data_IF_557723690661
#
_entry.id   IF_557723690661
#
_cell.length_a   1.000
_cell.length_b   1.000
_cell.length_c   1.000
_cell.angle_alpha   90.00
_cell.angle_beta   90.00
_cell.angle_gamma   90.00
#
_symmetry.space_group_name_H-M   'P 1'
#
loop_
_entity.id
_entity.type
_entity.pdbx_description
1 polymer ?
#
# COMPACT_ATOMS: atom_id res chain seq x y z
N UNK A 1 3.07 -15.91 -25.84
CA UNK A 1 2.82 -14.77 -25.31
C UNK A 1 2.05 -14.55 -24.23
N UNK A 2 1.50 -15.63 -23.43
CA UNK A 2 1.22 -15.78 -22.19
C UNK A 2 2.31 -15.43 -21.26
N UNK A 3 3.71 -16.32 -21.33
CA UNK A 3 5.14 -16.40 -20.54
C UNK A 3 5.91 -14.23 -20.90
N UNK A 4 5.68 -14.01 -21.94
CA UNK A 4 5.90 -12.66 -22.27
C UNK A 4 4.82 -11.55 -21.42
N UNK A 5 4.00 -11.94 -20.72
CA UNK A 5 3.41 -11.31 -20.28
C UNK A 5 3.88 -11.34 -18.47
N UNK A 6 4.01 -12.86 -18.48
CA UNK A 6 4.31 -12.83 -16.88
C UNK A 6 6.20 -12.60 -16.77
N UNK A 7 6.95 -12.29 -17.79
CA UNK A 7 7.77 -11.63 -17.70
C UNK A 7 7.92 -10.13 -17.55
N UNK A 8 7.13 -9.36 -18.02
CA UNK A 8 6.40 -8.04 -17.41
C UNK A 8 5.97 -7.90 -16.31
N UNK A 9 5.18 -9.01 -15.53
CA UNK A 9 4.48 -8.53 -14.78
C UNK A 9 5.48 -8.35 -13.33
N UNK A 10 7.00 -9.86 -13.43
CA UNK A 10 7.40 -9.83 -12.86
C UNK A 10 8.35 -9.09 -12.67
N UNK A 11 9.01 -8.18 -13.78
CA UNK A 11 9.62 -6.84 -14.19
C UNK A 11 9.10 -5.31 -13.25
N UNK A 12 7.69 -5.67 -13.16
CA UNK A 12 6.87 -4.47 -12.50
C UNK A 12 7.07 -4.82 -10.70
N UNK A 13 6.62 -5.90 -10.71
CA UNK A 13 6.99 -6.52 -9.06
C UNK A 13 8.13 -6.08 -8.38
N UNK A 14 9.54 -6.60 -9.34
CA UNK A 14 10.78 -5.96 -8.89
C UNK A 14 11.11 -4.63 -8.77
N UNK A 15 10.17 -3.63 -9.06
CA UNK A 15 10.27 -2.24 -9.02
C UNK A 15 9.57 -1.60 -7.92
N UNK A 16 8.56 -2.64 -7.72
CA UNK A 16 7.42 -2.71 -5.95
C UNK A 16 8.25 -3.19 -5.01
N UNK A 17 9.34 -4.10 -5.40
CA UNK A 17 9.88 -4.09 -3.95
C UNK A 17 10.72 -3.19 -3.55
N UNK A 18 11.40 -2.60 -4.33
CA UNK A 18 12.59 -1.43 -4.34
C UNK A 18 11.53 -0.42 -3.35
N UNK A 19 10.80 -0.12 -4.06
CA UNK A 19 9.58 1.24 -3.42
C UNK A 19 9.57 0.49 -2.26
N UNK A 20 9.36 -0.78 -1.85
CA UNK A 20 9.21 -1.46 -0.61
C UNK A 20 9.80 -1.00 0.62
N UNK A 21 11.11 -1.45 -0.13
CA UNK A 21 12.49 -1.62 0.57
C UNK A 21 12.43 0.21 1.15
N UNK A 22 12.31 1.33 0.35
CA UNK A 22 12.27 2.77 0.64
C UNK A 22 11.36 2.64 1.29
N UNK A 23 10.11 2.38 1.72
CA UNK A 23 9.09 2.27 2.63
C UNK A 23 9.40 1.79 3.87
N UNK A 24 10.00 0.75 4.15
CA UNK A 24 10.78 0.23 5.17
C UNK A 24 11.54 1.10 5.79
N UNK A 25 12.70 1.43 5.17
CA UNK A 25 13.62 2.63 5.58
C UNK A 25 12.84 4.27 6.13
N UNK A 26 11.71 4.58 5.31
CA UNK A 26 11.17 5.42 5.68
C UNK A 26 10.06 5.57 7.22
N UNK A 27 9.68 4.31 7.04
CA UNK A 27 8.79 3.95 8.16
C UNK A 27 9.55 4.08 9.53
N UNK A 28 10.84 3.00 9.50
CA UNK A 28 11.80 3.11 10.39
C UNK A 28 12.27 4.54 10.66
N UNK A 29 12.34 5.75 9.98
CA UNK A 29 12.74 7.11 10.31
C UNK A 29 11.25 7.17 11.01
N UNK A 30 9.96 7.49 10.28
CA UNK A 30 9.07 8.06 11.08
C UNK A 30 8.80 7.58 12.97
N UNK A 31 9.55 6.20 12.78
CA UNK A 31 9.22 5.61 14.27
C UNK A 31 10.16 6.16 15.40
N UNK A 32 10.89 6.46 14.98
CA UNK A 32 12.45 7.67 15.65
C UNK A 32 11.46 8.99 15.88
N UNK A 33 10.95 9.44 14.89
CA UNK A 33 10.12 10.82 15.04
C UNK A 33 9.02 10.60 16.22
N UNK A 34 8.35 9.46 15.98
CA UNK A 34 7.07 9.50 16.82
C UNK A 34 7.47 9.25 18.36
N UNK A 35 8.52 8.59 18.38
CA UNK A 35 8.94 8.56 20.08
C UNK A 35 9.89 9.89 20.39
N UNK A 36 10.29 10.55 19.70
CA UNK A 36 10.52 11.87 19.91
C UNK A 36 9.68 12.50 20.38
N UNK A 37 7.86 12.71 19.77
CA UNK A 37 7.17 13.65 20.07
C UNK A 37 6.38 12.94 21.40
N UNK A 38 6.45 11.59 21.61
CA UNK A 38 6.13 11.07 22.40
C UNK A 38 6.25 11.50 23.78
N UNK A 39 7.62 11.20 23.82
CA UNK A 39 8.98 12.26 24.66
C UNK A 39 8.65 13.61 25.26
N UNK A 40 9.16 14.65 24.12
CA UNK A 40 8.70 15.89 24.41
C UNK A 40 7.59 16.46 24.01
N UNK A 41 6.96 15.68 23.57
CA UNK A 41 5.59 16.70 23.12
C UNK A 41 5.72 17.78 22.27
N UNK A 42 6.70 17.36 21.14
CA UNK A 42 7.07 19.07 20.57
C UNK A 42 5.73 18.48 19.14
N UNK A 43 5.22 19.93 18.67
CA UNK A 43 4.45 20.15 17.60
C UNK A 43 5.10 19.79 16.06
N UNK A 44 6.34 20.45 16.33
CA UNK A 44 7.43 20.07 14.89
C UNK A 44 7.18 18.36 14.64
N UNK A 45 7.93 17.36 15.49
CA UNK A 45 7.86 16.18 15.61
C UNK A 45 6.77 15.64 14.84
N UNK A 46 6.00 15.97 15.59
CA UNK A 46 4.17 15.54 15.46
C UNK A 46 3.81 15.84 13.58
N UNK A 47 3.71 16.89 13.45
CA UNK A 47 3.51 17.09 11.96
C UNK A 47 4.43 16.78 11.27
N UNK A 48 5.85 16.46 11.47
CA UNK A 48 6.71 15.55 10.22
C UNK A 48 6.46 14.22 10.58
N UNK A 49 6.01 13.44 11.56
CA UNK A 49 5.53 12.24 11.48
C UNK A 49 4.36 11.87 10.56
N UNK A 50 3.58 12.96 11.12
CA UNK A 50 1.88 12.62 10.23
C UNK A 50 2.11 13.69 8.74
N UNK A 51 3.14 13.92 8.02
CA UNK A 51 3.39 14.20 6.94
C UNK A 51 4.11 12.89 6.11
N UNK A 52 5.50 12.02 7.22
CA UNK A 52 5.85 10.82 6.54
C UNK A 52 4.84 9.82 6.31
N UNK A 53 3.68 9.51 7.17
CA UNK A 53 2.72 8.85 6.96
C UNK A 53 1.86 9.01 6.30
N UNK A 54 1.14 9.85 5.72
CA UNK A 54 0.56 10.93 4.59
C UNK A 54 1.53 9.90 3.38
N UNK A 55 2.98 10.56 3.40
CA UNK A 55 3.28 10.18 2.21
C UNK A 55 3.58 8.68 2.11
N UNK A 56 3.62 7.87 2.78
CA UNK A 56 3.45 6.51 2.99
C UNK A 56 2.89 6.03 2.24
N UNK A 57 1.59 6.04 3.19
CA UNK A 57 -0.04 5.94 3.05
C UNK A 57 -0.46 6.35 1.41
N UNK A 58 0.30 7.18 0.59
CA UNK A 58 -0.11 7.48 -0.59
C UNK A 58 0.60 6.66 -1.69
N UNK A 59 2.13 6.79 -1.32
CA UNK A 59 2.90 6.03 -2.34
C UNK A 59 1.53 4.18 -2.21
N UNK A 60 1.44 3.57 -1.10
CA UNK A 60 1.11 2.55 -0.97
C UNK A 60 -0.08 2.37 -1.99
N UNK A 61 -1.18 3.60 -1.71
CA UNK A 61 -2.25 3.41 -2.15
C UNK A 61 -2.11 3.41 -3.87
N UNK A 62 -0.94 4.26 -4.31
CA UNK A 62 -0.99 3.92 -5.56
C UNK A 62 -0.54 2.62 -6.44
N UNK A 63 0.20 2.09 -5.67
CA UNK A 63 0.85 0.35 -5.80
C UNK A 63 -0.55 -0.15 -5.86
N UNK A 64 -1.30 0.21 -5.05
CA UNK A 64 -2.85 -0.87 -4.84
C UNK A 64 -3.80 -0.78 -5.58
N UNK A 65 -3.74 0.34 -6.10
CA UNK A 65 -4.57 1.35 -7.16
C UNK A 65 -4.13 -0.01 -8.55
N UNK A 66 -2.78 0.17 -8.94
CA UNK A 66 -2.37 -0.36 -9.75
C UNK A 66 -2.51 -1.91 -10.21
N UNK A 67 -1.83 -2.76 -8.67
CA UNK A 67 -2.81 -4.11 -8.99
C UNK A 67 -4.05 -4.28 -8.76
N UNK A 68 -4.73 -3.42 -7.99
CA UNK A 68 -6.43 -3.67 -8.00
C UNK A 68 -6.59 -3.51 -9.86
N UNK A 69 -6.12 -2.80 -10.65
CA UNK A 69 -6.82 -2.40 -12.05
C UNK A 69 -5.71 -3.39 -12.76
N UNK A 70 -4.67 -3.92 -12.58
CA UNK A 70 -4.17 -5.07 -13.74
C UNK A 70 -4.84 -6.18 -13.24
N UNK A 71 -5.45 -6.97 -11.69
CA UNK A 71 -5.60 -7.96 -11.65
C UNK A 71 -7.46 -8.41 -11.77
N UNK A 72 -7.92 -6.94 -12.30
CA UNK A 72 -9.10 -6.68 -12.53
C UNK A 72 -9.44 -6.95 -14.49
N UNK A 73 -8.22 -6.18 -14.77
CA UNK A 73 -8.02 -6.55 -16.77
C UNK A 73 -7.71 -8.08 -16.38
N UNK A 74 -7.27 -8.82 -15.68
CA UNK A 74 -6.73 -10.18 -15.60
C UNK A 74 -8.18 -11.13 -15.45
N UNK A 75 -8.81 -10.63 -14.90
CA UNK A 75 -10.27 -11.68 -14.66
C UNK A 75 -10.90 -11.04 -15.63
N UNK A 76 -11.11 -10.10 -16.00
CA UNK A 76 -12.26 -9.48 -17.28
C UNK A 76 -11.63 -10.46 -18.54
N UNK A 77 -10.26 -10.22 -18.86
CA UNK A 77 -9.88 -11.43 -20.13
C UNK A 77 -10.21 -12.71 -19.89
N UNK A 78 -10.67 -13.12 -19.01
CA UNK A 78 -11.19 -14.82 -19.19
C UNK A 78 -12.86 -14.63 -19.56
N UNK A 79 -13.32 -15.27 -20.88
CA UNK A 79 -14.44 -15.48 -21.19
C UNK A 79 -15.06 -16.46 -20.56
N UNK A 80 -14.22 -18.02 -20.70
CA UNK A 80 -15.08 -19.33 -20.14
C UNK A 80 -14.72 -19.27 -18.36
N UNK A 81 -16.07 -19.55 -18.16
CA UNK A 81 -16.04 -20.29 -16.90
C UNK A 81 -15.44 -21.54 -16.41
N UNK A 82 -14.07 -21.38 -15.83
CA UNK A 82 -13.33 -22.58 -15.19
C UNK A 82 -12.29 -22.42 -13.88
N UNK A 83 -11.72 -22.99 -13.83
CA UNK A 83 -10.48 -22.77 -12.75
C UNK A 83 -9.73 -21.72 -12.54
N UNK A 84 -9.65 -21.72 -13.42
CA UNK A 84 -8.45 -20.63 -13.91
C UNK A 84 -9.08 -18.67 -13.86
N UNK A 85 -10.26 -18.77 -14.15
CA UNK A 85 -11.46 -17.57 -14.23
C UNK A 85 -11.88 -17.24 -12.31
N UNK A 86 -12.17 -18.59 -11.76
CA UNK A 86 -12.21 -18.28 -10.55
C UNK A 86 -10.92 -17.76 -9.53
N UNK A 87 -9.82 -18.25 -9.83
CA UNK A 87 -8.72 -17.66 -9.29
C UNK A 87 -7.92 -16.56 -9.50
N UNK A 88 -8.76 -15.86 -10.45
CA UNK A 88 -8.27 -14.64 -11.36
C UNK A 88 -9.28 -13.43 -10.48
N UNK A 89 -10.40 -14.21 -10.38
CA UNK A 89 -11.88 -13.46 -9.80
C UNK A 89 -11.09 -13.02 -8.25
N UNK A 90 -10.82 -14.55 -7.78
CA UNK A 90 -10.02 -14.01 -6.28
C UNK A 90 -9.08 -13.38 -5.96
N UNK A 91 -8.15 -13.28 -6.91
CA UNK A 91 -7.09 -12.30 -6.82
C UNK A 91 -7.16 -11.04 -6.66
N UNK A 92 -8.58 -10.72 -8.02
CA UNK A 92 -9.14 -9.18 -7.91
C UNK A 92 -9.78 -9.06 -6.64
N UNK A 93 -10.46 -9.28 -5.93
CA UNK A 93 -11.18 -9.34 -5.03
C UNK A 93 -10.10 -9.15 -3.68
N UNK A 94 -9.40 -9.67 -3.32
CA UNK A 94 -7.98 -9.89 -2.78
C UNK A 94 -7.32 -8.31 -2.71
N UNK A 95 -7.00 -8.12 -4.02
CA UNK A 95 -6.23 -6.60 -4.23
C UNK A 95 -7.68 -5.29 -3.69
N UNK A 96 -8.53 -5.78 -4.47
CA UNK A 96 -9.47 -4.48 -3.92
C UNK A 96 -9.40 -4.15 -2.74
N UNK A 97 -9.88 -5.47 -2.05
CA UNK A 97 -9.68 -5.23 -0.18
C UNK A 97 -8.95 -4.72 0.21
N UNK A 98 -7.12 -5.11 -0.30
CA UNK A 98 -6.60 -4.35 -0.07
C UNK A 98 -6.35 -2.88 -0.16
N UNK A 99 -6.63 -2.82 -1.23
CA UNK A 99 -7.12 -1.37 -1.47
C UNK A 99 -8.28 -0.50 -0.89
N UNK A 100 -9.36 -1.01 0.03
CA UNK A 100 -10.11 -0.41 0.62
C UNK A 100 -9.48 0.20 1.83
N UNK A 101 -8.59 -0.72 2.33
CA UNK A 101 -7.55 -0.81 3.53
C UNK A 101 -6.97 0.14 3.29
N UNK A 102 -6.13 0.29 2.20
CA UNK A 102 -5.17 1.35 2.19
C UNK A 102 -5.86 3.05 1.86
N UNK A 103 -6.95 2.80 2.11
CA UNK A 103 -7.76 4.28 1.87
C UNK A 103 -8.43 4.89 3.09
N UNK A 104 -8.69 3.50 3.62
CA UNK A 104 -8.73 3.74 5.16
C UNK A 104 -7.51 4.07 5.99
N UNK A 105 -6.64 3.26 5.94
CA UNK A 105 -5.50 3.92 6.42
C UNK A 105 -4.74 5.09 6.19
N UNK A 106 -4.66 5.88 4.63
CA UNK A 106 -4.69 7.09 4.72
C UNK A 106 -5.21 7.99 5.16
N UNK A 107 -7.07 7.68 5.26
CA UNK A 107 -8.10 8.63 6.01
C UNK A 107 -7.60 8.68 7.48
N UNK A 108 -7.10 7.62 8.11
CA UNK A 108 -6.76 7.45 9.62
C UNK A 108 -5.26 9.17 9.57
N UNK A 109 -4.32 8.20 8.77
CA UNK A 109 -3.40 9.22 9.05
C UNK A 109 -3.27 10.87 8.56
N UNK A 110 -4.49 10.92 7.62
CA UNK A 110 -4.70 12.38 7.67
C UNK A 110 -5.37 13.49 8.69
N UNK A 111 -6.43 12.45 9.51
CA UNK A 111 -7.25 12.87 10.54
C UNK A 111 -6.85 12.41 11.84
N UNK A 112 -5.35 12.03 11.97
CA UNK A 112 -5.09 11.72 13.63
C UNK A 112 -4.31 12.69 14.07
N UNK A 113 -5.23 13.96 14.33
CA UNK A 113 -4.68 15.37 14.93
C UNK A 113 -3.81 14.86 16.27
N UNK A 114 -3.69 13.64 16.58
CA UNK A 114 -2.96 13.62 17.95
C UNK A 114 -1.65 12.21 18.03
N UNK A 115 -2.09 11.67 17.05
CA UNK A 115 -1.43 10.35 16.58
C UNK A 115 -1.51 9.55 18.33
N UNK A 116 -3.16 9.75 18.18
CA UNK A 116 -3.75 8.80 18.92
C UNK A 116 -3.62 7.03 18.60
N UNK A 117 -3.66 6.84 17.46
CA UNK A 117 -3.68 5.79 16.69
C UNK A 117 -2.46 5.01 16.46
N UNK A 118 -2.07 4.20 17.10
CA UNK A 118 -0.98 3.40 16.24
C UNK A 118 -1.13 2.84 14.84
N UNK A 119 -0.61 3.69 13.69
CA UNK A 119 -0.89 2.58 12.48
C UNK A 119 0.00 1.74 12.00
N UNK A 120 0.39 0.29 12.53
CA UNK A 120 1.48 -0.23 12.25
C UNK A 120 0.91 -1.26 11.15
N UNK A 121 1.87 -1.23 9.82
CA UNK A 121 1.44 -2.55 8.61
C UNK A 121 1.26 -3.67 9.03
N UNK A 122 0.02 -4.20 9.01
CA UNK A 122 -0.43 -4.88 9.12
C UNK A 122 -1.24 -5.80 8.45
#
# INVERSE_FOLDING_TARGET
MEELKRLKDIKVENYVWVIYICIIILSWYANNIEKDYLINKDNESKCLYQALMILIFSILLLIYSYFTFDSYSDYKSVKEFNKKKVLRYASFIASFLILISGIIFLVIAITDDNIDTEIAFN
#
